data_IF_919685095226
#
_entry.id   IF_919685095226
#
_cell.length_a   1.000
_cell.length_b   1.000
_cell.length_c   1.000
_cell.angle_alpha   90.00
_cell.angle_beta   90.00
_cell.angle_gamma   90.00
#
_symmetry.space_group_name_H-M   'P 1'
#
loop_
_entity.id
_entity.type
_entity.pdbx_description
1 polymer ?
#
# COMPACT_ATOMS: atom_id res chain seq x y z
N UNK A 1 -10.42 -1.30 10.54
CA UNK A 1 -10.47 -1.21 8.70
C UNK A 1 -9.89 -2.33 7.97
N UNK A 2 -8.53 -2.00 8.22
CA UNK A 2 -7.76 -2.11 7.54
C UNK A 2 -7.88 -4.20 7.50
N UNK A 3 -7.79 -4.47 8.58
CA UNK A 3 -8.33 -6.31 8.96
C UNK A 3 -9.28 -6.65 8.22
N UNK A 4 -10.38 -5.56 8.23
CA UNK A 4 -12.14 -5.99 7.49
C UNK A 4 -11.70 -6.14 6.26
N UNK A 5 -11.07 -5.01 5.24
CA UNK A 5 -11.03 -4.89 3.76
C UNK A 5 -9.84 -6.05 3.47
N UNK A 6 -9.00 -6.43 4.32
CA UNK A 6 -8.20 -7.85 4.30
C UNK A 6 -9.01 -8.87 3.63
N UNK A 7 -9.81 -8.92 4.63
CA UNK A 7 -10.74 -10.48 4.73
C UNK A 7 -11.56 -10.63 3.87
N UNK A 8 -12.12 -9.37 3.66
CA UNK A 8 -12.87 -8.78 2.75
C UNK A 8 -12.13 -9.59 1.05
N UNK A 9 -11.09 -8.98 0.92
CA UNK A 9 -10.55 -9.20 -0.39
C UNK A 9 -9.96 -10.43 -0.22
N UNK A 10 -9.53 -11.54 0.83
CA UNK A 10 -9.18 -12.49 0.54
C UNK A 10 -10.31 -13.76 0.41
N UNK A 11 -12.13 -12.98 0.98
CA UNK A 11 -12.56 -13.86 0.63
C UNK A 11 -13.21 -13.48 -1.26
N UNK A 12 -12.96 -12.66 -1.65
CA UNK A 12 -13.67 -12.17 -2.92
C UNK A 12 -12.68 -12.92 -3.58
N UNK A 13 -11.16 -13.17 -3.35
CA UNK A 13 -10.37 -13.89 -4.40
C UNK A 13 -10.76 -15.16 -4.39
N UNK A 14 -10.93 -15.82 -2.97
CA UNK A 14 -11.62 -17.39 -3.16
C UNK A 14 -12.79 -17.67 -3.40
N UNK A 15 -13.54 -17.02 -3.59
CA UNK A 15 -14.95 -17.29 -4.44
C UNK A 15 -14.62 -16.66 -6.22
N UNK A 16 -13.93 -15.71 -6.28
CA UNK A 16 -13.75 -15.40 -7.94
C UNK A 16 -12.82 -16.42 -8.49
N UNK A 17 -11.91 -16.86 -7.90
CA UNK A 17 -10.81 -17.75 -8.23
C UNK A 17 -11.04 -18.78 -9.71
N UNK A 18 -12.83 -19.18 -9.26
CA UNK A 18 -13.27 -20.37 -10.12
C UNK A 18 -13.49 -19.71 -11.81
N UNK A 19 -13.49 -17.95 -11.48
CA UNK A 19 -13.33 -17.59 -12.77
C UNK A 19 -12.43 -16.71 -13.49
N UNK A 20 -11.43 -17.15 -12.67
CA UNK A 20 -9.74 -16.55 -13.39
C UNK A 20 -9.89 -15.42 -12.78
N UNK A 21 -10.71 -14.53 -11.75
CA UNK A 21 -10.47 -13.52 -11.68
C UNK A 21 -9.68 -13.13 -10.40
N UNK A 22 -8.69 -12.33 -10.18
CA UNK A 22 -8.13 -12.00 -8.78
C UNK A 22 -8.50 -10.86 -8.45
N UNK A 23 -7.94 -11.28 -6.78
CA UNK A 23 -8.69 -9.82 -6.35
C UNK A 23 -7.38 -9.48 -5.42
N UNK A 24 -7.09 -8.46 -5.70
CA UNK A 24 -5.71 -7.43 -4.46
C UNK A 24 -6.11 -6.10 -4.06
N UNK A 25 -5.53 -6.12 -2.82
CA UNK A 25 -5.70 -4.90 -2.24
C UNK A 25 -4.27 -3.61 -2.28
N UNK A 26 -4.55 -2.71 -2.63
CA UNK A 26 -3.64 -1.80 -2.70
C UNK A 26 -3.53 -0.79 -0.83
N UNK A 27 -2.58 -0.59 0.04
CA UNK A 27 -2.89 -0.12 1.23
C UNK A 27 -1.73 1.20 1.09
N UNK A 28 -2.13 2.27 0.73
CA UNK A 28 -0.95 3.01 0.73
C UNK A 28 -0.81 4.00 2.29
N UNK A 29 0.34 4.88 2.10
CA UNK A 29 0.50 5.73 2.91
C UNK A 29 0.47 7.11 3.21
N UNK A 30 1.19 7.59 3.23
CA UNK A 30 1.34 9.28 2.58
C UNK A 30 1.00 8.96 1.56
N UNK A 31 0.85 10.03 0.51
CA UNK A 31 0.64 9.85 -0.95
C UNK A 31 0.24 11.68 -1.35
N UNK A 32 1.28 12.13 -2.22
CA UNK A 32 1.41 13.46 -2.84
C UNK A 32 0.56 14.27 -3.53
N UNK A 33 -0.61 14.45 -3.71
CA UNK A 33 -1.75 14.47 -4.58
C UNK A 33 -1.54 15.81 -5.16
N UNK A 34 -0.16 16.53 -4.89
CA UNK A 34 -0.43 17.82 -5.56
C UNK A 34 -1.11 19.20 -4.71
N UNK A 35 -1.75 18.90 -3.76
CA UNK A 35 -2.78 19.20 -2.46
C UNK A 35 -2.02 19.51 -1.11
N UNK A 36 -0.36 19.22 -0.95
CA UNK A 36 -0.47 18.70 0.31
C UNK A 36 0.75 20.08 0.13
N UNK A 37 0.91 20.70 1.39
CA UNK A 37 1.62 21.28 2.04
C UNK A 37 3.49 21.31 2.39
N UNK A 38 4.16 21.53 1.93
CA UNK A 38 5.61 21.13 1.99
C UNK A 38 5.76 21.19 3.70
N UNK A 39 5.42 21.89 4.28
CA UNK A 39 5.79 21.67 5.85
C UNK A 39 4.91 20.76 6.41
N UNK A 40 3.75 20.43 5.81
CA UNK A 40 3.20 18.55 5.95
C UNK A 40 3.59 17.69 5.80
N UNK A 41 4.63 17.86 4.63
CA UNK A 41 5.65 16.39 4.20
C UNK A 41 6.58 16.67 5.35
N UNK A 42 6.93 17.92 5.35
CA UNK A 42 8.39 17.57 6.16
C UNK A 42 8.20 16.94 7.67
N UNK A 43 7.01 17.59 8.09
CA UNK A 43 7.04 17.02 9.76
C UNK A 43 6.88 15.86 9.57
N UNK A 44 6.36 14.72 8.82
CA UNK A 44 5.84 13.33 8.94
C UNK A 44 7.04 12.62 8.22
N UNK A 45 8.12 12.90 7.74
CA UNK A 45 9.75 12.46 7.52
C UNK A 45 10.18 11.28 8.24
N UNK A 46 10.38 11.90 9.64
CA UNK A 46 10.71 11.32 9.95
C UNK A 46 10.17 10.05 10.98
N UNK A 47 8.87 9.86 10.16
CA UNK A 47 7.69 9.04 10.51
C UNK A 47 7.97 7.46 9.25
N UNK A 48 8.98 8.09 8.30
CA UNK A 48 8.47 7.59 6.93
C UNK A 48 9.99 7.03 6.64
N UNK A 49 10.45 5.25 7.08
CA UNK A 49 11.85 5.05 6.56
C UNK A 49 12.58 5.69 5.34
N UNK A 50 11.62 5.56 4.56
CA UNK A 50 12.61 6.32 2.90
C UNK A 50 12.43 8.28 2.77
N UNK A 51 11.71 8.34 3.81
CA UNK A 51 11.55 9.83 4.02
C UNK A 51 11.08 10.19 2.91
N UNK A 52 10.11 10.02 2.20
CA UNK A 52 9.10 10.60 1.09
C UNK A 52 7.94 10.31 1.54
N UNK A 53 7.16 11.23 0.38
CA UNK A 53 5.42 10.62 0.54
C UNK A 53 5.60 9.63 -0.83
N UNK A 54 4.78 8.73 -1.31
CA UNK A 54 4.30 7.76 -2.58
C UNK A 54 3.92 9.17 -3.11
N UNK A 55 4.35 9.18 -4.69
CA UNK A 55 3.64 9.87 -5.47
C UNK A 55 2.08 8.89 -6.11
N UNK A 56 1.42 9.87 -7.03
CA UNK A 56 0.19 9.32 -7.47
C UNK A 56 0.26 8.57 -8.48
N UNK A 57 1.51 8.59 -9.68
CA UNK A 57 2.23 7.67 -10.42
C UNK A 57 2.70 6.46 -9.95
N UNK A 58 3.55 6.21 -8.76
CA UNK A 58 4.01 5.16 -8.05
C UNK A 58 2.44 4.24 -7.43
N UNK A 59 1.79 4.85 -7.06
CA UNK A 59 0.49 4.15 -6.30
C UNK A 59 -0.20 3.63 -8.31
N UNK A 60 -0.30 3.98 -8.84
CA UNK A 60 -0.65 4.21 -10.46
C UNK A 60 -0.04 3.08 -10.95
N UNK A 61 1.14 3.10 -10.69
CA UNK A 61 2.18 1.54 -11.82
C UNK A 61 2.16 0.43 -10.90
N UNK A 62 1.73 0.59 -9.46
CA UNK A 62 1.53 -0.34 -8.83
C UNK A 62 0.42 -0.80 -8.70
N UNK A 63 -0.45 -0.30 -9.08
CA UNK A 63 -1.73 -1.05 -9.65
C UNK A 63 -2.05 -1.77 -11.16
N UNK A 64 -1.24 -1.19 -11.62
CA UNK A 64 -1.07 -1.29 -13.22
C UNK A 64 -0.34 -2.85 -13.01
N UNK A 65 0.79 -2.94 -12.11
CA UNK A 65 1.37 -4.40 -12.00
C UNK A 65 0.61 -5.09 -11.54
N UNK A 66 -0.37 -5.06 -10.46
CA UNK A 66 -0.89 -6.24 -9.94
C UNK A 66 -2.56 -6.33 -11.11
N UNK A 67 -2.53 -5.62 -12.28
CA UNK A 67 -3.84 -5.59 -13.22
C UNK A 67 -3.19 -6.83 -14.33
N UNK A 68 -1.34 -6.71 -14.51
CA UNK A 68 -0.96 -7.10 -15.18
C UNK A 68 -0.59 -8.84 -15.46
N UNK A 69 -0.70 -8.97 -16.41
CA UNK A 69 0.00 -10.72 -16.28
C UNK A 69 0.98 -10.89 -15.94
N UNK A 70 1.85 -9.84 -15.01
CA UNK A 70 3.17 -10.36 -14.56
C UNK A 70 2.98 -10.63 -13.23
N UNK A 71 1.20 -10.40 -12.82
CA UNK A 71 1.47 -10.77 -11.37
C UNK A 71 0.06 -12.04 -11.73
N UNK A 72 -0.02 -12.82 -12.39
CA UNK A 72 -0.72 -13.59 -12.74
C UNK A 72 -0.92 -15.15 -11.73
N UNK A 73 -0.32 -14.75 -10.54
CA UNK A 73 0.11 -15.76 -9.90
C UNK A 73 -0.78 -14.87 -8.80
N UNK A 74 -0.84 -13.70 -8.29
CA UNK A 74 -1.10 -12.88 -7.24
C UNK A 74 -2.59 -12.85 -6.86
N UNK A 75 -3.03 -13.09 -5.67
CA UNK A 75 -4.57 -13.05 -5.43
C UNK A 75 -4.70 -13.41 -4.12
N UNK A 76 -5.59 -12.37 -3.60
CA UNK A 76 -5.60 -12.28 -2.03
C UNK A 76 -4.22 -11.41 -1.20
N UNK A 77 -4.05 -10.69 -2.01
CA UNK A 77 -2.68 -10.48 -1.16
C UNK A 77 -3.16 -8.83 -0.61
N UNK A 78 -2.49 -8.21 0.12
CA UNK A 78 -2.31 -6.90 0.78
C UNK A 78 -1.15 -6.45 0.26
N UNK A 79 -0.82 -5.23 -0.85
CA UNK A 79 0.36 -4.81 -0.81
C UNK A 79 0.76 -3.25 -0.55
N UNK A 80 1.25 -3.07 0.68
CA UNK A 80 1.24 -2.21 0.83
C UNK A 80 2.53 -1.36 0.33
N UNK A 81 2.28 0.25 0.21
CA UNK A 81 3.23 1.06 -0.71
C UNK A 81 2.98 2.25 0.42
N UNK A 82 4.14 2.42 1.64
CA UNK A 82 3.69 3.39 2.48
C UNK A 82 5.33 4.13 2.62
N UNK A 83 6.39 3.31 1.61
CA UNK A 83 7.95 3.61 1.72
C UNK A 83 8.13 3.80 3.71
N UNK A 84 7.63 2.38 3.46
CA UNK A 84 7.69 1.76 4.87
C UNK A 84 7.27 2.44 6.47
N UNK A 85 6.40 3.15 6.03
CA UNK A 85 6.23 3.93 6.90
C UNK A 85 5.57 2.70 7.90
N UNK A 86 4.55 2.56 7.69
CA UNK A 86 3.54 0.97 8.58
C UNK A 86 4.44 0.15 9.77
N UNK A 87 6.12 0.45 9.65
CA UNK A 87 7.06 -0.60 9.68
C UNK A 87 7.22 0.17 11.21
N UNK A 88 7.16 1.73 10.97
CA UNK A 88 7.40 2.37 12.18
C UNK A 88 6.61 2.99 13.29
N UNK A 89 5.51 2.93 13.17
CA UNK A 89 4.46 2.66 14.20
C UNK A 89 4.75 2.98 15.45
N UNK A 90 4.62 2.44 16.50
CA UNK A 90 4.64 2.40 18.01
C UNK A 90 6.39 1.53 18.28
N UNK A 91 6.12 0.68 17.03
CA UNK A 91 7.58 -0.24 17.20
C UNK A 91 9.11 0.92 16.51
N UNK A 92 9.13 2.22 15.62
CA UNK A 92 9.82 2.24 14.59
C UNK A 92 10.93 2.81 16.03
N UNK A 93 10.74 3.25 17.05
CA UNK A 93 11.73 3.82 17.91
C UNK A 93 12.87 3.02 18.29
N UNK A 94 12.24 1.61 18.45
CA UNK A 94 13.21 0.47 18.60
C UNK A 94 13.76 -0.10 17.57
N UNK A 95 13.53 0.39 16.29
CA UNK A 95 14.47 -0.32 15.59
C UNK A 95 15.79 1.23 15.12
N UNK A 96 15.38 2.14 15.83
CA UNK A 96 16.36 3.11 15.53
C UNK A 96 16.28 4.03 14.54
N UNK A 97 15.28 4.28 14.09
CA UNK A 97 14.66 4.71 12.52
C UNK A 97 14.17 6.22 12.61
#
# INVERSE_FOLDING_TARGET
MKAALNKMTEHIAIEMAKYGIRANTIAPGWVDTGASRLDEKETTYYKIPLKKWATVEEIADTVLFLASDSAASITGATLTVDNGASLMCDKGEKYGF
#
